data_IF_564143483775
#
_entry.id   IF_564143483775
#
_cell.length_a   1.000
_cell.length_b   1.000
_cell.length_c   1.000
_cell.angle_alpha   90.00
_cell.angle_beta   90.00
_cell.angle_gamma   90.00
#
_symmetry.space_group_name_H-M   'P 1'
#
loop_
_entity.id
_entity.type
_entity.pdbx_description
1 polymer ?
#
# COMPACT_ATOMS: atom_id res chain seq x y z
N UNK A 1 -16.58 4.41 -2.08
CA UNK A 1 -17.90 3.67 -2.98
C UNK A 1 -18.28 5.07 -3.75
N UNK A 2 -18.48 5.25 -4.90
CA UNK A 2 -19.41 6.63 -5.48
C UNK A 2 -20.40 5.92 -6.70
N UNK A 3 -21.62 6.20 -7.04
CA UNK A 3 -22.78 5.87 -7.77
C UNK A 3 -23.25 7.02 -7.91
N UNK A 4 -23.62 7.37 -9.49
CA UNK A 4 -24.27 8.29 -10.11
C UNK A 4 -24.18 9.67 -9.13
N UNK A 5 -23.04 10.16 -9.40
CA UNK A 5 -22.44 11.01 -8.53
C UNK A 5 -22.09 11.39 -6.76
N UNK A 6 -23.14 10.10 -5.86
CA UNK A 6 -23.17 10.30 -4.53
C UNK A 6 -22.32 9.10 -4.25
N UNK A 7 -21.87 9.85 -3.06
CA UNK A 7 -20.71 8.96 -2.25
C UNK A 7 -21.54 7.87 -1.56
N UNK A 8 -21.80 6.48 -1.65
CA UNK A 8 -21.94 5.72 -0.85
C UNK A 8 -21.23 5.19 0.12
N UNK A 9 -20.34 5.02 -0.06
CA UNK A 9 -18.86 4.49 1.25
C UNK A 9 -17.78 5.41 1.36
N UNK A 10 -16.84 5.64 2.22
CA UNK A 10 -15.67 5.80 2.26
C UNK A 10 -15.48 5.44 3.68
N UNK A 11 -14.50 5.22 3.31
CA UNK A 11 -13.11 3.96 4.39
C UNK A 11 -11.64 4.79 4.65
N UNK A 12 -10.99 4.75 5.73
CA UNK A 12 -9.52 5.47 5.22
C UNK A 12 -9.03 4.01 6.31
N UNK A 13 -8.13 3.59 5.76
CA UNK A 13 -7.21 2.72 6.08
C UNK A 13 -5.53 3.17 6.73
N UNK A 14 -4.77 3.04 7.56
CA UNK A 14 -3.91 3.60 8.46
C UNK A 14 -2.89 1.97 8.42
N UNK A 15 -1.77 1.97 7.98
CA UNK A 15 -0.71 1.28 8.01
C UNK A 15 0.51 2.19 8.41
N UNK A 16 1.18 1.60 9.80
CA UNK A 16 2.24 2.23 9.84
C UNK A 16 3.58 1.52 9.80
N UNK A 17 4.49 1.79 9.11
CA UNK A 17 5.68 0.79 8.85
C UNK A 17 7.12 1.85 9.43
N UNK A 18 7.65 0.64 9.75
CA UNK A 18 8.68 1.48 10.65
C UNK A 18 10.37 1.13 9.70
N UNK A 19 11.14 2.18 9.37
CA UNK A 19 12.08 1.52 8.64
C UNK A 19 13.52 1.09 9.22
N UNK A 20 14.09 0.15 8.98
CA UNK A 20 15.52 -0.56 9.31
C UNK A 20 16.24 1.08 9.22
N UNK A 21 17.14 0.81 10.57
CA UNK A 21 18.02 1.78 10.56
C UNK A 21 18.93 1.22 8.86
N UNK A 22 19.47 2.37 7.97
CA UNK A 22 20.11 2.14 6.85
C UNK A 22 21.45 2.16 6.59
N UNK A 23 22.23 1.88 6.26
CA UNK A 23 23.84 2.42 5.71
C UNK A 23 23.53 2.79 4.51
N UNK A 24 24.06 4.08 4.57
CA UNK A 24 24.44 4.63 2.69
C UNK A 24 24.91 3.47 1.77
N UNK A 25 25.83 2.86 2.19
CA UNK A 25 26.01 2.35 0.96
C UNK A 25 25.57 0.99 0.90
N UNK A 26 24.20 0.38 1.42
CA UNK A 26 23.06 -0.39 1.51
C UNK A 26 21.76 0.39 0.43
N UNK A 27 21.62 2.14 0.76
CA UNK A 27 20.49 2.52 0.00
C UNK A 27 21.46 2.94 -1.32
N UNK A 28 22.56 2.77 -1.55
CA UNK A 28 22.83 2.82 -3.22
C UNK A 28 23.17 1.87 -3.66
N UNK A 29 23.65 0.66 -2.90
CA UNK A 29 23.09 -0.91 -3.79
C UNK A 29 21.32 -1.13 -4.05
N UNK A 30 20.82 -0.49 -3.06
CA UNK A 30 19.10 -1.09 -3.48
C UNK A 30 18.66 -0.45 -4.30
N UNK A 31 18.82 1.35 -4.58
CA UNK A 31 18.74 2.11 -5.48
C UNK A 31 18.99 1.76 -6.73
N UNK A 32 20.42 1.44 -6.99
CA UNK A 32 21.21 0.95 -7.99
C UNK A 32 20.72 -0.24 -8.95
N UNK A 33 19.42 -1.01 -7.63
CA UNK A 33 19.13 -3.00 -8.58
C UNK A 33 17.97 -2.12 -8.67
N UNK A 34 16.97 -1.46 -7.92
CA UNK A 34 15.57 -1.04 -8.52
C UNK A 34 15.71 -0.35 -9.56
N UNK A 35 16.56 0.76 -9.76
CA UNK A 35 16.52 1.80 -11.24
C UNK A 35 15.35 3.01 -10.59
N UNK A 36 14.73 2.80 -12.03
CA UNK A 36 13.59 3.98 -12.90
C UNK A 36 12.46 3.11 -12.03
N UNK A 37 12.40 2.24 -11.20
CA UNK A 37 11.14 1.85 -10.67
C UNK A 37 11.02 2.80 -9.28
N UNK A 38 12.07 3.24 -8.99
CA UNK A 38 12.08 3.82 -7.61
C UNK A 38 11.64 5.41 -7.70
N UNK A 39 11.37 6.07 -8.86
CA UNK A 39 11.02 7.50 -9.44
C UNK A 39 9.67 7.18 -9.48
N UNK A 40 8.81 5.73 -10.05
CA UNK A 40 7.48 5.65 -10.29
C UNK A 40 6.44 5.45 -9.45
N UNK A 41 6.78 5.76 -8.10
CA UNK A 41 6.34 5.35 -6.71
C UNK A 41 6.64 6.60 -5.18
N UNK A 42 5.77 6.94 -4.76
CA UNK A 42 5.78 7.75 -3.73
C UNK A 42 6.68 7.05 -2.79
N UNK A 43 7.71 7.84 -2.24
CA UNK A 43 8.67 7.33 -1.06
C UNK A 43 9.78 6.47 -1.78
N UNK A 44 9.75 6.51 -2.69
CA UNK A 44 10.77 5.85 -3.76
C UNK A 44 10.69 4.43 -3.39
N UNK A 45 9.81 3.65 -3.09
CA UNK A 45 10.01 2.28 -2.81
C UNK A 45 8.72 1.38 -3.37
N UNK A 46 8.79 0.34 -3.49
CA UNK A 46 7.51 -0.34 -3.66
C UNK A 46 7.42 -1.71 -2.94
N UNK A 47 6.29 -1.78 -1.85
CA UNK A 47 6.18 -2.90 -0.78
C UNK A 47 6.36 -4.32 -1.48
N UNK A 48 5.30 -4.61 -2.73
CA UNK A 48 5.15 -5.45 -3.41
C UNK A 48 6.57 -6.33 -4.16
N UNK A 49 7.89 -5.41 -4.28
CA UNK A 49 9.39 -5.38 -4.68
C UNK A 49 9.92 -5.80 -3.52
N UNK A 50 11.31 -5.31 -4.35
CA UNK A 50 12.36 -5.35 -3.21
C UNK A 50 12.55 -4.06 -2.02
N UNK A 51 11.53 -2.86 -2.22
CA UNK A 51 10.88 -2.29 -1.04
C UNK A 51 10.74 -2.96 0.05
N UNK A 52 10.30 -4.07 0.38
CA UNK A 52 9.92 -4.62 1.27
C UNK A 52 11.29 -4.75 2.30
N UNK A 53 12.60 -4.75 1.63
CA UNK A 53 13.94 -4.82 2.49
C UNK A 53 13.93 -3.74 3.04
N UNK A 54 13.62 -2.55 3.13
CA UNK A 54 13.68 -1.40 4.07
C UNK A 54 13.10 -0.88 4.99
N UNK A 55 11.96 -2.05 5.99
CA UNK A 55 11.20 -1.85 6.36
C UNK A 55 11.37 -3.12 7.80
N UNK A 56 11.59 -2.60 9.46
CA UNK A 56 11.67 -3.37 10.24
C UNK A 56 10.33 -4.15 11.08
N UNK A 57 9.32 -3.09 10.57
CA UNK A 57 7.91 -3.22 11.51
C UNK A 57 7.05 -3.02 10.45
N UNK A 58 5.77 -3.67 10.12
CA UNK A 58 4.53 -3.01 9.16
C UNK A 58 3.33 -3.60 10.38
N UNK A 59 2.67 -2.69 11.02
CA UNK A 59 1.20 -2.63 11.56
C UNK A 59 0.21 -2.06 10.50
N UNK A 60 -0.90 -2.74 11.06
CA UNK A 60 -2.12 -2.67 9.62
C UNK A 60 -2.15 -3.31 8.75
N UNK A 61 -3.51 -3.22 7.73
CA UNK A 61 -3.65 -3.95 6.70
C UNK A 61 -1.97 -3.92 5.30
N UNK A 62 -1.99 -4.80 4.98
CA UNK A 62 -1.05 -4.69 3.89
C UNK A 62 -1.68 -4.17 2.66
N UNK A 63 -3.39 -4.54 2.81
CA UNK A 63 -4.21 -3.93 0.85
C UNK A 63 -3.98 -2.69 1.49
N UNK A 64 -3.99 -1.76 2.61
CA UNK A 64 -3.82 -0.36 2.52
C UNK A 64 -2.59 0.28 2.05
N UNK A 65 -1.21 -0.67 2.19
CA UNK A 65 -0.09 -0.38 1.82
C UNK A 65 -0.32 -0.16 0.19
N UNK A 66 -0.99 -1.08 -0.16
CA UNK A 66 -0.67 -1.04 -1.62
C UNK A 66 -1.54 -0.30 -2.28
N UNK A 67 -2.59 0.29 -1.39
CA UNK A 67 -3.27 1.75 -1.70
C UNK A 67 -4.82 1.17 -2.23
N UNK A 68 -5.20 0.43 -1.67
CA UNK A 68 -6.94 -0.25 -1.80
C UNK A 68 -7.19 -0.73 -0.46
N UNK A 69 -7.93 -0.91 0.21
CA UNK A 69 -8.61 -1.24 1.45
C UNK A 69 -9.59 -2.20 1.24
N UNK A 70 -8.80 -3.30 0.60
CA UNK A 70 -9.99 -4.37 -0.22
C UNK A 70 -11.29 -5.13 0.47
N UNK A 71 -10.52 -5.83 2.00
CA UNK A 71 -11.03 -6.63 2.89
C UNK A 71 -12.66 -5.42 2.99
N UNK A 72 -12.02 -3.55 3.70
CA UNK A 72 -13.64 -3.06 3.89
C UNK A 72 -14.28 -3.12 2.84
N UNK A 73 -13.63 -2.91 1.30
CA UNK A 73 -14.35 -2.49 0.27
C UNK A 73 -15.23 -3.64 -0.32
N UNK A 74 -14.25 -5.20 0.15
CA UNK A 74 -15.40 -6.36 -0.66
C UNK A 74 -16.31 -6.72 0.43
N UNK A 75 -16.34 -6.06 1.51
CA UNK A 75 -17.08 -6.50 2.66
C UNK A 75 -18.75 -4.88 2.53
N UNK A 76 -18.36 -4.10 1.64
CA UNK A 76 -18.98 -2.96 1.59
C UNK A 76 -19.94 -3.28 0.07
N UNK A 77 -18.99 -3.72 -0.90
CA UNK A 77 -19.85 -4.77 -2.25
C UNK A 77 -20.74 -5.72 -1.96
N UNK A 78 -20.51 -6.42 -0.94
CA UNK A 78 -21.13 -7.43 -0.45
C UNK A 78 -23.42 -6.97 0.22
N UNK A 79 -22.39 -6.01 1.06
CA UNK A 79 -23.68 -5.11 1.60
C UNK A 79 -24.62 -4.53 0.33
N UNK A 80 -24.28 -3.68 -0.40
CA UNK A 80 -24.82 -3.14 -1.43
C UNK A 80 -25.20 -4.23 -2.72
N UNK A 81 -24.88 -5.30 -2.36
CA UNK A 81 -25.46 -6.78 -3.10
C UNK A 81 -25.15 -6.34 -4.33
N UNK A 82 -23.85 -6.11 -4.60
CA UNK A 82 -23.10 -5.63 -5.87
C UNK A 82 -21.93 -7.04 -6.28
N UNK A 83 -21.88 -7.70 -5.82
CA UNK A 83 -21.19 -9.17 -5.48
C UNK A 83 -21.83 -10.01 -4.59
N UNK A 84 -21.90 -11.28 -5.03
CA UNK A 84 -22.13 -12.29 -3.95
C UNK A 84 -20.89 -12.79 -2.43
N UNK A 85 -21.90 -13.18 -1.73
CA UNK A 85 -21.70 -13.03 0.04
C UNK A 85 -21.33 -14.32 0.39
#
# INVERSE_FOLDING_TARGET
LVRDGKVLWRHVGIASMTMRKLDPAFIGRHLARVGAKALGSVGAYQIEGEGIQLFEKIEGDHFTIVGLPLLPLLAELRDLGAIDG
#
